data_IF_092344423757
#
_entry.id   IF_092344423757
#
_cell.length_a   1.000
_cell.length_b   1.000
_cell.length_c   1.000
_cell.angle_alpha   90.00
_cell.angle_beta   90.00
_cell.angle_gamma   90.00
#
_symmetry.space_group_name_H-M   'P 1'
#
loop_
_entity.id
_entity.type
_entity.pdbx_description
1 polymer ?
#
# COMPACT_ATOMS: atom_id res chain seq x y z
N UNK A 1 -12.60 19.37 38.20
CA UNK A 1 -11.47 20.46 38.35
C UNK A 1 -10.92 20.47 37.13
N UNK A 2 -11.13 21.39 35.98
CA UNK A 2 -10.50 21.21 34.10
C UNK A 2 -9.56 22.19 34.33
N UNK A 3 -7.97 21.70 34.53
CA UNK A 3 -6.97 22.99 34.30
C UNK A 3 -6.71 22.67 32.77
N UNK A 4 -6.90 23.61 31.96
CA UNK A 4 -6.48 24.02 30.71
C UNK A 4 -4.46 23.62 30.66
N UNK A 5 -4.70 22.87 29.46
CA UNK A 5 -3.26 22.46 28.70
C UNK A 5 -3.00 23.63 28.29
N UNK A 6 -2.36 24.75 29.14
CA UNK A 6 -1.29 25.75 28.36
C UNK A 6 0.14 25.30 28.44
N UNK A 7 0.99 25.84 27.50
CA UNK A 7 2.45 25.64 27.40
C UNK A 7 3.22 24.38 27.59
N UNK A 8 3.93 24.22 26.48
CA UNK A 8 5.05 24.97 26.37
C UNK A 8 5.67 25.31 24.77
N UNK A 9 5.53 26.30 24.26
CA UNK A 9 6.47 27.26 23.46
C UNK A 9 7.65 27.21 23.94
N UNK A 10 8.67 26.46 24.10
CA UNK A 10 10.09 26.84 24.50
C UNK A 10 10.90 27.00 22.99
N UNK A 11 10.74 27.99 22.41
CA UNK A 11 12.30 28.03 21.63
C UNK A 11 13.52 27.96 22.06
N UNK A 12 13.52 26.83 22.08
CA UNK A 12 15.45 26.49 22.01
C UNK A 12 15.77 25.88 20.42
N UNK A 13 16.57 26.62 19.97
CA UNK A 13 17.07 25.73 18.83
C UNK A 13 17.73 24.08 18.65
N UNK A 14 17.23 23.25 20.20
CA UNK A 14 17.58 21.93 20.18
C UNK A 14 16.27 21.54 19.03
N UNK A 15 16.06 21.71 18.06
CA UNK A 15 14.96 20.01 17.37
C UNK A 15 16.07 18.69 17.92
N UNK A 16 15.17 18.24 18.68
CA UNK A 16 15.64 16.36 19.80
C UNK A 16 15.99 15.82 18.28
N UNK A 17 17.22 15.39 18.45
CA UNK A 17 18.24 14.56 17.09
C UNK A 17 16.77 13.12 17.34
N UNK A 18 16.65 13.13 16.62
CA UNK A 18 15.69 11.80 16.33
C UNK A 18 16.36 10.34 16.20
N UNK A 19 16.88 10.29 17.73
CA UNK A 19 17.66 8.80 17.75
C UNK A 19 17.04 7.80 17.19
N UNK A 20 17.13 7.67 15.60
CA UNK A 20 16.45 6.39 15.30
C UNK A 20 16.48 5.89 15.94
N UNK A 21 15.72 5.08 17.38
CA UNK A 21 15.59 3.55 17.61
C UNK A 21 15.89 2.81 16.55
N UNK A 22 17.16 2.02 17.20
CA UNK A 22 17.51 1.49 16.00
C UNK A 22 16.55 -0.44 16.06
N UNK A 23 16.25 -0.09 16.74
CA UNK A 23 14.91 -1.57 16.76
C UNK A 23 13.23 -1.95 15.79
N UNK A 24 13.87 -1.35 14.62
CA UNK A 24 12.94 -1.97 13.53
C UNK A 24 13.51 -3.03 12.78
N UNK A 25 12.36 -4.33 13.23
CA UNK A 25 12.06 -5.64 12.81
C UNK A 25 12.61 -5.38 11.39
N UNK A 26 13.63 -6.63 11.17
CA UNK A 26 13.74 -6.23 9.83
C UNK A 26 13.05 -6.64 8.82
N UNK A 27 11.42 -6.99 9.13
CA UNK A 27 10.29 -7.11 7.94
C UNK A 27 9.75 -5.19 7.89
N UNK A 28 9.55 -4.98 9.23
CA UNK A 28 9.23 -3.40 8.97
C UNK A 28 10.24 -2.21 8.38
N UNK A 29 11.79 -2.75 8.09
CA UNK A 29 12.74 -2.21 7.46
C UNK A 29 12.40 -2.61 5.47
N UNK A 30 12.20 -3.64 6.16
CA UNK A 30 12.01 -4.29 4.29
C UNK A 30 10.75 -3.34 3.93
N UNK A 31 9.48 -3.70 4.36
CA UNK A 31 8.05 -3.02 3.77
C UNK A 31 8.58 -1.52 3.83
N UNK A 32 9.07 -0.61 4.24
CA UNK A 32 9.19 0.50 4.27
C UNK A 32 9.67 0.91 3.09
N UNK A 33 11.15 -0.28 3.07
CA UNK A 33 12.79 0.36 2.07
C UNK A 33 11.43 0.18 0.38
N UNK A 34 10.30 -0.65 0.82
CA UNK A 34 9.71 -1.44 -0.61
C UNK A 34 8.68 -0.58 -0.79
N UNK A 35 8.47 0.36 -0.30
CA UNK A 35 7.05 1.40 -0.14
C UNK A 35 7.15 1.87 -0.99
N UNK A 36 6.39 2.97 -2.02
CA UNK A 36 6.27 3.76 -2.42
C UNK A 36 5.04 5.13 -2.52
N UNK A 37 5.00 5.87 -2.30
CA UNK A 37 3.99 7.02 -2.83
C UNK A 37 3.31 6.33 -4.10
N UNK A 38 2.26 7.30 -4.62
CA UNK A 38 1.79 6.59 -6.12
C UNK A 38 1.24 8.19 -6.04
N UNK A 39 1.54 8.85 -7.59
CA UNK A 39 0.80 10.34 -7.88
C UNK A 39 -0.21 10.01 -9.30
N UNK A 40 -1.43 9.42 -9.56
CA UNK A 40 -1.83 9.29 -10.72
C UNK A 40 -2.48 10.46 -11.26
N UNK A 41 -2.51 10.92 -12.70
CA UNK A 41 -3.43 11.77 -13.16
C UNK A 41 -3.73 11.50 -14.17
N UNK A 42 -5.07 11.87 -13.92
CA UNK A 42 -6.37 11.18 -14.76
C UNK A 42 -6.83 12.09 -15.55
N UNK A 43 -7.89 11.88 -16.94
CA UNK A 43 -8.26 13.06 -17.70
C UNK A 43 -8.75 14.02 -16.59
N UNK A 44 -9.38 15.51 -16.87
CA UNK A 44 -9.52 16.58 -16.26
C UNK A 44 -8.37 16.74 -15.35
N UNK A 45 -6.96 16.53 -15.25
CA UNK A 45 -6.36 17.00 -14.33
C UNK A 45 -6.57 16.59 -12.97
N UNK A 46 -8.09 15.25 -12.96
CA UNK A 46 -7.99 14.65 -12.09
C UNK A 46 -6.77 14.01 -11.25
N UNK A 47 -6.23 14.61 -10.01
CA UNK A 47 -5.45 13.83 -9.00
C UNK A 47 -5.86 13.03 -8.46
N UNK A 48 -4.93 11.76 -7.91
CA UNK A 48 -5.14 10.52 -7.30
C UNK A 48 -3.82 10.18 -6.60
N UNK A 49 -3.86 9.73 -5.41
CA UNK A 49 -3.26 9.66 -4.47
C UNK A 49 -2.92 8.08 -3.91
N UNK A 50 -1.95 7.09 -3.35
CA UNK A 50 -1.94 6.54 -2.92
C UNK A 50 -0.51 5.64 -2.87
N UNK A 51 -0.55 4.63 -2.17
CA UNK A 51 0.44 3.82 -2.05
C UNK A 51 1.07 2.63 -2.84
N UNK A 52 2.01 2.17 -2.98
CA UNK A 52 2.22 0.61 -3.57
C UNK A 52 3.55 0.14 -3.16
N UNK A 53 3.83 -1.32 -3.19
CA UNK A 53 4.87 -1.74 -3.11
C UNK A 53 5.63 -2.33 -4.16
N UNK A 54 7.02 -2.45 -3.93
CA UNK A 54 7.83 -2.87 -5.15
C UNK A 54 8.39 -4.12 -5.00
N UNK A 55 8.09 -4.98 -6.15
CA UNK A 55 8.26 -6.28 -6.01
C UNK A 55 9.45 -6.71 -7.44
N UNK A 56 10.39 -7.64 -7.01
CA UNK A 56 11.25 -7.91 -8.14
C UNK A 56 10.71 -9.38 -9.00
N UNK A 57 9.90 -9.39 -9.83
CA UNK A 57 9.87 -10.48 -10.54
C UNK A 57 9.96 -10.49 -11.92
N UNK A 58 10.58 -11.97 -12.24
CA UNK A 58 11.68 -12.19 -13.57
C UNK A 58 11.90 -11.13 -14.05
N UNK A 59 13.32 -10.79 -13.37
CA UNK A 59 14.06 -9.62 -13.94
C UNK A 59 13.68 -8.06 -13.15
N UNK A 60 11.96 -8.06 -13.83
CA UNK A 60 12.13 -6.80 -13.87
C UNK A 60 11.82 -6.02 -12.47
N UNK A 61 11.57 -5.05 -11.97
CA UNK A 61 11.08 -4.01 -11.13
C UNK A 61 9.84 -3.81 -11.01
N UNK A 62 8.58 -4.29 -10.73
CA UNK A 62 6.96 -3.89 -10.60
C UNK A 62 6.44 -3.60 -9.34
N UNK A 63 5.68 -2.38 -8.99
CA UNK A 63 5.01 -1.70 -8.40
C UNK A 63 3.54 -2.64 -8.35
N UNK A 64 3.20 -2.95 -7.19
CA UNK A 64 1.59 -3.13 -7.15
C UNK A 64 1.24 -2.45 -6.50
N UNK A 65 -0.08 -2.16 -6.79
CA UNK A 65 -1.09 -0.88 -5.56
C UNK A 65 -2.66 -1.28 -6.35
N UNK A 66 -3.44 -0.57 -5.81
CA UNK A 66 -4.93 -0.65 -6.01
C UNK A 66 -4.85 0.14 -7.36
N UNK A 67 -6.14 -0.84 -8.06
CA UNK A 67 -6.57 -0.09 -9.35
C UNK A 67 -7.08 1.40 -9.07
N UNK A 68 -7.61 1.56 -8.47
CA UNK A 68 -8.35 2.96 -8.04
C UNK A 68 -7.83 3.95 -7.98
N UNK A 69 -6.63 4.06 -7.50
CA UNK A 69 -5.08 4.81 -7.55
C UNK A 69 -5.03 5.50 -8.35
N UNK A 70 -4.83 4.42 -10.07
CA UNK A 70 -4.90 5.06 -11.21
C UNK A 70 -6.12 5.32 -12.04
N UNK A 71 -5.66 6.91 -11.93
CA UNK A 71 -7.20 7.52 -12.39
C UNK A 71 -7.56 7.89 -13.97
N UNK A 72 -7.90 5.89 -14.24
CA UNK A 72 -8.18 6.20 -15.64
C UNK A 72 -7.14 6.41 -17.01
N UNK A 73 -7.49 5.99 -18.10
CA UNK A 73 -6.42 6.94 -19.24
C UNK A 73 -6.57 7.81 -19.55
N UNK A 74 -6.01 8.57 -20.23
CA UNK A 74 -4.82 8.11 -20.32
C UNK A 74 -3.77 8.28 -19.49
N UNK A 75 -3.09 7.26 -18.76
CA UNK A 75 -2.38 7.24 -17.80
C UNK A 75 -1.24 7.73 -16.94
N UNK A 76 -1.18 8.62 -16.55
CA UNK A 76 0.48 9.56 -15.93
C UNK A 76 0.31 9.29 -15.21
N UNK A 77 0.94 8.30 -14.38
CA UNK A 77 1.71 7.88 -12.89
C UNK A 77 3.55 8.07 -12.42
N UNK A 78 3.14 9.08 -11.72
CA UNK A 78 4.51 9.18 -10.73
C UNK A 78 4.64 8.14 -9.31
N UNK A 79 5.83 7.56 -9.32
CA UNK A 79 6.31 6.75 -8.22
C UNK A 79 7.17 7.72 -7.71
N UNK A 80 6.80 7.90 -6.28
CA UNK A 80 7.89 8.14 -5.47
C UNK A 80 8.33 7.73 -4.30
N UNK A 81 9.77 7.30 -3.99
CA UNK A 81 10.09 6.95 -3.01
C UNK A 81 11.52 7.36 -2.61
N UNK A 82 12.11 7.66 -1.27
CA UNK A 82 13.23 8.05 -0.69
C UNK A 82 14.11 9.19 -1.04
N UNK A 83 13.26 10.48 -2.06
CA UNK A 83 13.26 11.07 -1.97
C UNK A 83 13.73 11.25 -3.85
N UNK A 84 13.71 10.13 -4.30
CA UNK A 84 13.41 9.89 -5.86
C UNK A 84 12.09 9.57 -6.37
N UNK A 85 11.58 10.23 -7.62
CA UNK A 85 10.87 10.58 -8.20
C UNK A 85 11.00 9.82 -9.84
N UNK A 86 10.23 8.88 -10.52
CA UNK A 86 9.79 8.54 -11.55
C UNK A 86 8.57 8.74 -12.17
N UNK A 87 8.26 8.67 -13.64
CA UNK A 87 6.91 7.78 -14.23
C UNK A 87 6.96 6.37 -14.56
N UNK A 88 5.87 5.92 -14.50
CA UNK A 88 5.32 4.12 -14.79
C UNK A 88 4.66 3.78 -15.64
N UNK A 89 4.76 2.78 -16.43
CA UNK A 89 3.84 2.50 -17.16
C UNK A 89 3.08 0.88 -16.44
N UNK A 90 1.48 1.36 -16.86
CA UNK A 90 0.57 0.44 -16.27
C UNK A 90 1.06 -1.08 -16.89
N UNK A 91 1.20 -1.68 -16.65
CA UNK A 91 1.18 -3.55 -17.08
C UNK A 91 0.53 -4.19 -16.58
N UNK A 92 -0.26 -4.09 -15.56
CA UNK A 92 -1.59 -4.71 -15.88
C UNK A 92 -2.54 -3.84 -14.98
N UNK A 93 -4.11 -3.94 -15.32
CA UNK A 93 -5.10 -3.40 -14.25
C UNK A 93 -6.12 -4.07 -14.21
N UNK A 94 -6.70 -4.37 -13.27
CA UNK A 94 -7.67 -5.29 -12.85
C UNK A 94 -8.66 -4.72 -12.37
N UNK A 95 -9.75 -3.74 -12.59
CA UNK A 95 -11.02 -2.73 -11.96
C UNK A 95 -11.66 -3.69 -11.34
N UNK A 96 -11.89 -5.12 -11.79
CA UNK A 96 -12.97 -5.69 -10.47
C UNK A 96 -12.46 -6.40 -9.60
N UNK A 97 -11.29 -6.56 -9.45
CA UNK A 97 -10.16 -7.10 -8.18
C UNK A 97 -9.39 -5.70 -7.38
N UNK A 98 -9.96 -4.65 -7.69
CA UNK A 98 -8.79 -3.43 -7.59
C UNK A 98 -7.57 -3.55 -7.47
N UNK A 99 -6.95 -4.08 -8.80
CA UNK A 99 -5.41 -4.48 -8.85
C UNK A 99 -4.90 -3.79 -9.83
N UNK A 100 -3.74 -2.95 -9.83
CA UNK A 100 -2.95 -2.45 -10.87
C UNK A 100 -1.20 -3.07 -10.75
N UNK A 101 -0.74 -3.01 -11.34
CA UNK A 101 1.41 -3.36 -11.60
C UNK A 101 1.34 -2.13 -12.39
N UNK A 102 2.64 -1.84 -12.24
CA UNK A 102 3.27 -0.68 -12.85
C UNK A 102 4.42 -0.93 -12.90
N UNK A 103 5.24 -0.76 -14.07
CA UNK A 103 6.43 -1.32 -14.19
C UNK A 103 7.30 0.55 -14.46
N UNK A 104 7.92 0.98 -13.16
CA UNK A 104 8.85 2.17 -13.35
C UNK A 104 9.70 2.20 -14.45
N UNK A 105 9.91 2.86 -14.93
CA UNK A 105 10.91 3.37 -16.21
C UNK A 105 12.43 3.86 -15.66
N UNK A 106 13.00 4.23 -14.21
CA UNK A 106 14.17 4.14 -13.71
C UNK A 106 13.57 4.28 -12.07
N UNK A 107 14.44 3.42 -11.95
CA UNK A 107 15.03 3.50 -10.02
C UNK A 107 16.67 2.44 -9.78
N UNK A 108 16.88 3.83 -8.78
CA UNK A 108 18.30 3.47 -8.35
C UNK A 108 18.19 3.19 -6.94
N UNK A 109 17.31 4.03 -5.90
CA UNK A 109 17.18 3.55 -4.80
C UNK A 109 15.88 2.79 -4.65
N UNK A 110 15.32 2.30 -5.66
CA UNK A 110 14.00 1.15 -4.81
C UNK A 110 14.81 -0.04 -4.41
N UNK A 111 14.54 -0.47 -3.24
CA UNK A 111 14.81 -1.81 -2.74
C UNK A 111 13.74 -3.03 -2.63
N UNK A 112 13.48 -3.80 -3.98
CA UNK A 112 12.13 -3.86 -4.03
C UNK A 112 12.39 -5.26 -3.54
N UNK A 113 11.19 -5.66 -2.78
CA UNK A 113 11.21 -7.37 -2.60
C UNK A 113 11.20 -8.29 -3.17
N UNK A 114 11.65 -9.41 -3.61
CA UNK A 114 10.95 -10.50 -4.06
C UNK A 114 9.97 -11.15 -4.40
N UNK A 115 9.10 -11.25 -5.40
CA UNK A 115 7.79 -10.95 -5.59
C UNK A 115 7.44 -12.83 -5.45
N UNK A 116 6.83 -13.11 -4.14
CA UNK A 116 6.35 -14.82 -3.82
C UNK A 116 5.05 -14.83 -3.36
N UNK A 117 3.87 -15.48 -4.55
CA UNK A 117 2.49 -14.97 -4.10
C UNK A 117 2.07 -16.34 -3.24
N UNK A 118 1.51 -16.09 -2.22
CA UNK A 118 0.93 -16.75 -1.20
C UNK A 118 0.33 -17.35 -1.26
N UNK A 119 -0.21 -18.81 -1.35
CA UNK A 119 -1.25 -19.55 -1.75
C UNK A 119 -2.38 -19.35 -0.69
N UNK A 120 -3.71 -19.30 -0.98
CA UNK A 120 -4.57 -18.79 -0.29
C UNK A 120 -5.08 -19.56 0.69
N UNK A 121 -4.65 -21.28 0.81
CA UNK A 121 -4.99 -21.85 2.17
C UNK A 121 -4.15 -21.39 3.32
N UNK A 122 -2.70 -20.86 2.98
CA UNK A 122 -2.12 -20.33 3.72
C UNK A 122 -2.45 -19.46 4.79
N UNK A 123 -3.76 -18.58 4.85
CA UNK A 123 -3.91 -17.46 5.32
C UNK A 123 -4.92 -18.07 6.58
N UNK A 124 -4.86 -17.80 7.81
CA UNK A 124 -6.11 -18.00 8.78
C UNK A 124 -6.31 -16.80 9.38
N UNK A 125 -7.67 -16.53 10.04
CA UNK A 125 -8.11 -15.82 11.07
C UNK A 125 -7.15 -15.86 11.99
N UNK A 126 -6.84 -14.58 13.00
CA UNK A 126 -5.76 -14.59 13.96
C UNK A 126 -4.25 -14.50 13.48
N UNK A 127 -4.24 -14.23 12.52
CA UNK A 127 -2.78 -13.91 11.93
C UNK A 127 -2.37 -12.56 11.15
N UNK A 128 -1.40 -12.38 12.35
CA UNK A 128 -0.89 -11.06 12.41
C UNK A 128 -0.37 -10.48 10.98
N UNK A 129 -0.56 -9.11 11.13
CA UNK A 129 -0.39 -8.58 9.27
C UNK A 129 0.75 -7.21 9.84
N UNK A 130 1.28 -6.70 8.95
CA UNK A 130 1.49 -4.82 8.86
C UNK A 130 1.25 -4.51 7.51
N UNK A 131 1.21 -3.34 7.42
CA UNK A 131 1.37 -2.92 6.10
C UNK A 131 1.96 -1.57 6.22
N UNK A 132 2.90 -0.78 5.12
CA UNK A 132 3.96 0.46 5.01
C UNK A 132 3.05 1.24 3.76
N UNK A 133 2.63 2.47 4.06
CA UNK A 133 1.70 3.47 2.87
C UNK A 133 1.56 4.86 3.86
N UNK A 134 1.17 5.50 2.96
CA UNK A 134 1.34 7.06 3.12
C UNK A 134 -0.30 7.22 3.57
N UNK A 135 -0.51 7.43 4.66
CA UNK A 135 -2.11 7.42 5.18
C UNK A 135 -2.09 9.09 5.06
N UNK A 136 -3.03 9.75 4.19
CA UNK A 136 -3.33 11.09 4.24
C UNK A 136 -2.60 11.88 3.45
N UNK A 137 -1.13 11.51 2.29
CA UNK A 137 -0.61 11.77 1.81
C UNK A 137 0.93 13.00 2.72
N UNK A 138 0.74 12.28 3.92
CA UNK A 138 2.10 12.42 4.30
C UNK A 138 2.66 11.61 4.60
N UNK A 139 3.32 11.50 6.05
CA UNK A 139 4.59 11.09 6.33
C UNK A 139 4.46 9.24 6.00
N UNK A 140 5.04 8.22 5.77
CA UNK A 140 4.89 6.87 5.94
C UNK A 140 4.95 6.39 7.40
N UNK A 141 3.51 5.57 7.15
CA UNK A 141 3.44 4.64 8.61
C UNK A 141 3.71 3.48 8.46
N UNK A 142 3.79 2.93 9.63
CA UNK A 142 3.69 1.35 9.24
C UNK A 142 2.29 0.82 10.36
N UNK A 143 2.01 0.27 9.84
CA UNK A 143 0.61 -0.30 11.13
C UNK A 143 0.44 -1.74 10.76
N UNK A 144 0.53 -1.95 11.68
CA UNK A 144 0.20 -3.61 12.75
C UNK A 144 -1.46 -3.77 12.67
N UNK A 145 -1.81 -5.57 12.73
CA UNK A 145 -3.33 -6.01 12.68
C UNK A 145 -2.98 -7.46 12.52
N UNK A 146 -4.43 -7.87 12.30
CA UNK A 146 -4.48 -8.94 12.05
C UNK A 146 -5.74 -9.33 11.17
N UNK A 147 -5.15 -10.33 10.54
CA UNK A 147 -6.86 -11.06 9.47
C UNK A 147 -8.09 -11.19 10.48
N UNK A 148 -8.86 -10.65 10.40
CA UNK A 148 -10.18 -10.86 11.16
C UNK A 148 -11.72 -11.85 10.88
N UNK A 149 -11.19 -11.52 9.33
CA UNK A 149 -12.16 -12.56 8.14
C UNK A 149 -11.91 -12.88 7.25
N UNK A 150 -12.49 -13.84 6.43
CA UNK A 150 -11.93 -13.99 4.96
C UNK A 150 -13.57 -14.07 4.29
N UNK A 151 -13.92 -13.29 3.10
CA UNK A 151 -15.06 -13.28 2.48
C UNK A 151 -15.33 -14.15 1.63
N UNK A 152 -16.45 -14.44 1.06
CA UNK A 152 -16.69 -15.63 0.09
C UNK A 152 -16.07 -15.63 -1.60
N UNK A 153 -15.35 -14.54 -1.62
CA UNK A 153 -14.39 -14.41 -2.53
C UNK A 153 -13.58 -14.72 -2.26
N UNK A 154 -12.59 -15.18 -0.94
CA UNK A 154 -11.64 -14.83 -0.78
C UNK A 154 -10.92 -13.79 -0.71
N UNK A 155 -11.25 -12.78 -0.38
CA UNK A 155 -10.55 -11.46 0.05
C UNK A 155 -10.74 -11.05 1.63
N UNK A 156 -9.21 -10.94 2.23
CA UNK A 156 -9.35 -10.56 3.69
C UNK A 156 -9.98 -8.90 4.07
N UNK A 157 -10.21 -9.33 5.04
CA UNK A 157 -10.04 -8.72 6.05
C UNK A 157 -9.59 -8.47 6.99
N UNK A 158 -8.74 -7.04 7.60
CA UNK A 158 -7.97 -7.06 8.18
C UNK A 158 -8.20 -5.94 9.49
N UNK A 159 -8.50 -6.45 10.63
CA UNK A 159 -8.66 -5.72 12.34
C UNK A 159 -7.43 -4.24 12.46
N UNK A 160 -7.50 -3.40 11.88
CA UNK A 160 -6.40 -2.69 11.77
C UNK A 160 -6.76 -0.90 11.54
N UNK A 161 -5.91 0.27 11.68
CA UNK A 161 -6.34 1.63 11.21
C UNK A 161 -5.78 2.13 9.82
N UNK A 162 -6.71 2.16 8.55
CA UNK A 162 -6.01 2.72 7.46
C UNK A 162 -7.14 3.78 7.20
N UNK A 163 -6.39 4.93 6.30
CA UNK A 163 -6.84 5.96 5.74
C UNK A 163 -6.76 6.23 4.60
N UNK A 164 -7.29 7.11 3.70
CA UNK A 164 -7.02 7.33 2.58
C UNK A 164 -5.36 7.70 2.59
N UNK A 165 -5.43 7.61 1.07
CA UNK A 165 -3.68 7.10 0.84
C UNK A 165 -2.91 5.66 1.02
N UNK A 166 -3.28 5.33 2.17
CA UNK A 166 -3.02 3.89 2.17
C UNK A 166 -3.42 2.92 1.10
N UNK A 167 -4.27 3.00 0.19
CA UNK A 167 -4.97 2.60 -0.75
C UNK A 167 -3.77 1.96 -1.56
N UNK A 168 -3.60 0.70 -2.26
CA UNK A 168 -2.41 -0.15 -2.35
C UNK A 168 -0.93 -0.51 -1.95
N UNK A 169 -1.08 -0.30 -0.47
CA UNK A 169 0.30 -0.34 0.23
C UNK A 169 -0.39 -2.04 0.36
N UNK A 170 1.13 -2.48 0.14
CA UNK A 170 0.99 -3.90 0.57
C UNK A 170 1.50 -4.38 1.85
N UNK A 171 0.46 -5.64 2.39
CA UNK A 171 0.15 -6.08 3.44
C UNK A 171 1.20 -7.56 3.63
N UNK A 172 1.73 -7.43 5.01
CA UNK A 172 2.69 -8.56 4.84
C UNK A 172 2.11 -9.33 6.14
N UNK A 173 2.79 -10.88 6.22
CA UNK A 173 2.41 -11.49 7.66
C UNK A 173 3.79 -11.61 7.95
N UNK A 174 3.89 -11.86 9.67
CA UNK A 174 4.73 -11.80 10.80
C UNK A 174 5.93 -13.21 10.23
N UNK A 175 5.75 -13.48 9.04
CA UNK A 175 6.81 -14.26 8.19
C UNK A 175 7.26 -13.16 6.53
N UNK A 176 6.57 -12.20 7.24
CA UNK A 176 8.01 -11.41 5.65
C UNK A 176 7.15 -12.21 4.02
N UNK A 177 5.98 -12.66 4.16
CA UNK A 177 5.34 -13.20 2.95
C UNK A 177 4.23 -11.98 2.85
N UNK A 178 4.12 -11.81 1.33
CA UNK A 178 3.37 -11.10 0.75
C UNK A 178 1.95 -11.46 0.64
N UNK A 179 1.00 -11.42 1.13
CA UNK A 179 -0.52 -11.64 0.94
C UNK A 179 -1.38 -10.90 0.20
N UNK A 180 -1.51 -9.94 0.23
CA UNK A 180 -1.96 -8.69 -0.61
C UNK A 180 -2.17 -7.63 -0.61
N UNK A 181 -3.24 -6.67 -0.70
CA UNK A 181 -3.13 -5.33 -1.18
C UNK A 181 -3.95 -4.68 -0.62
N UNK A 182 -4.08 -3.67 0.34
CA UNK A 182 -4.78 -2.90 1.14
C UNK A 182 -5.90 -2.31 -0.62
N UNK A 183 -7.14 -2.17 -0.42
CA UNK A 183 -7.76 -1.47 -1.23
C UNK A 183 -8.79 -0.72 -0.93
N UNK A 184 -9.44 -0.77 0.43
CA UNK A 184 -10.51 0.19 1.02
C UNK A 184 -10.61 -0.07 2.37
N UNK A 185 -11.27 0.61 3.26
CA UNK A 185 -11.76 0.35 4.50
C UNK A 185 -13.25 0.25 4.45
N UNK A 186 -13.95 -0.80 5.28
CA UNK A 186 -15.30 -0.94 5.45
C UNK A 186 -16.14 0.69 5.31
N UNK A 187 -16.86 0.56 5.03
CA UNK A 187 -18.49 1.21 5.08
C UNK A 187 -19.10 0.50 6.20
N UNK A 188 -19.74 0.92 7.23
CA UNK A 188 -21.29 0.66 7.47
C UNK A 188 -22.06 1.78 7.95
N UNK A 189 -23.11 1.77 8.28
CA UNK A 189 -24.21 2.53 8.97
C UNK A 189 -24.19 2.89 10.26
N UNK A 190 -24.39 4.68 10.12
CA UNK A 190 -24.72 4.74 11.69
C UNK A 190 -25.83 4.57 12.00
N UNK A 191 -25.89 4.83 13.53
CA UNK A 191 -27.86 4.67 13.99
C UNK A 191 -28.63 5.69 13.25
N UNK A 192 -28.43 6.50 12.21
CA UNK A 192 -29.33 7.18 11.26
C UNK A 192 -29.77 6.78 9.93
N UNK A 193 -28.57 5.56 9.76
CA UNK A 193 -28.66 4.99 8.52
C UNK A 193 -27.91 6.02 7.78
N UNK A 194 -26.89 6.81 7.63
CA UNK A 194 -25.68 7.15 7.00
C UNK A 194 -24.68 6.73 6.94
N UNK A 195 -24.26 6.15 6.07
CA UNK A 195 -22.61 5.67 5.33
C UNK A 195 -21.35 6.40 6.37
N UNK A 196 -21.03 5.34 7.24
CA UNK A 196 -20.12 5.57 7.71
C UNK A 196 -18.88 4.87 7.41
N UNK A 197 -17.19 5.68 7.50
CA UNK A 197 -16.87 4.19 7.49
C UNK A 197 -15.91 3.66 8.88
N UNK A 198 -15.66 2.75 8.78
CA UNK A 198 -15.58 2.04 9.95
C UNK A 198 -13.51 1.86 9.35
N UNK A 199 -13.16 2.39 10.52
CA UNK A 199 -11.62 2.72 10.15
C UNK A 199 -10.86 1.39 10.48
N UNK A 200 -11.55 0.77 11.50
CA UNK A 200 -10.66 -0.70 11.97
C UNK A 200 -11.12 -1.74 11.01
N UNK A 201 -11.86 -1.91 9.80
CA UNK A 201 -11.90 -2.82 9.31
C UNK A 201 -10.94 -2.40 7.93
N UNK A 202 -10.11 -3.12 7.76
CA UNK A 202 -8.99 -3.17 6.35
C UNK A 202 -9.70 -4.07 5.26
N UNK A 203 -10.10 -3.66 4.13
CA UNK A 203 -10.07 -4.82 3.02
C UNK A 203 -8.38 -4.98 2.35
N UNK A 204 -8.33 -6.09 2.15
CA UNK A 204 -7.21 -6.57 1.20
C UNK A 204 -7.32 -7.61 0.54
N UNK A 205 -7.34 -7.12 -1.12
CA UNK A 205 -7.39 -8.40 -1.99
C UNK A 205 -5.84 -9.04 -2.05
N UNK A 206 -6.37 -10.37 -2.09
CA UNK A 206 -5.39 -11.22 -2.31
C UNK A 206 -4.67 -10.87 -3.13
N UNK A 207 -3.30 -11.37 -3.50
CA UNK A 207 -1.88 -11.36 -4.20
C UNK A 207 -2.75 -12.16 -5.11
N UNK A 208 -2.16 -13.22 -4.98
CA UNK A 208 -2.47 -15.09 -5.66
C UNK A 208 -3.82 -14.03 -7.37
N UNK A 209 -4.69 -13.30 -6.94
CA UNK A 209 -5.89 -12.79 -7.85
C UNK A 209 -5.04 -12.06 -9.40
N UNK A 210 -3.96 -11.95 -9.03
CA UNK A 210 -3.48 -11.70 -10.16
C UNK A 210 -2.70 -12.08 -10.98
N UNK A 211 -3.33 -12.21 -12.65
CA UNK A 211 -3.36 -13.29 -13.29
C UNK A 211 -1.82 -12.82 -14.28
N UNK A 212 -1.15 -13.87 -13.39
CA UNK A 212 0.37 -13.63 -14.17
C UNK A 212 1.05 -13.90 -15.35
N UNK A 213 -0.13 -14.82 -16.58
CA UNK A 213 0.12 -15.12 -17.74
C UNK A 213 0.12 -13.81 -18.18
N UNK A 214 -1.45 -13.00 -17.53
CA UNK A 214 -1.21 -11.49 -18.63
C UNK A 214 -0.27 -10.53 -18.28
N UNK A 215 0.32 -10.50 -16.82
CA UNK A 215 1.29 -9.84 -16.59
C UNK A 215 2.77 -10.17 -17.21
N UNK A 216 2.62 -11.72 -17.09
CA UNK A 216 4.24 -11.90 -17.97
C UNK A 216 3.85 -11.31 -19.58
N UNK A 217 2.79 -11.36 -20.07
CA UNK A 217 2.89 -11.30 -21.60
C UNK A 217 2.58 -9.92 -21.41
N UNK A 218 2.56 -8.71 -21.11
CA UNK A 218 2.94 -7.31 -21.15
C UNK A 218 4.12 -6.77 -20.42
N UNK A 219 5.01 -7.74 -19.48
CA UNK A 219 6.16 -7.38 -19.33
C UNK A 219 7.11 -7.95 -20.45
N UNK A 220 6.98 -8.95 -21.29
CA UNK A 220 7.61 -9.15 -22.19
C UNK A 220 7.59 -8.37 -23.00
N UNK A 221 6.52 -7.44 -23.36
CA UNK A 221 6.75 -6.56 -24.56
C UNK A 221 7.32 -5.18 -23.97
N UNK A 222 7.63 -5.43 -22.80
CA UNK A 222 8.82 -3.70 -22.55
C UNK A 222 9.94 -4.18 -23.03
N UNK A 223 10.35 -5.54 -22.97
CA UNK A 223 11.83 -5.49 -23.60
C UNK A 223 12.14 -5.67 -25.34
N UNK A 224 10.77 -5.41 -25.61
CA UNK A 224 11.31 -5.62 -27.36
C UNK A 224 11.06 -3.80 -27.54
#
# INVERSE_FOLDING_TARGET
CTQPLTEVCSTSDDAPTMQVVKTTTSLIARSRNATVRIVSVGPDDNMSVGSGTAFKYKGHTIVVTAAHVISGPPWVVGIESLGEATIAQVVYYDAHNDLAVLAPYSYSELKPIKFKPIKPASIKIGQNTLYSGYPNDEAMYTIKGYISAINREGNYYMHSYAWRGASGSGVFDDYGRFIGVLTAVGVGTDVLGTPAAIEDVVHIVPIWKIMTDLLDFNLESLDE
#
